data_IF_368846489992
#
_entry.id   IF_368846489992
#
_cell.length_a   1.000
_cell.length_b   1.000
_cell.length_c   1.000
_cell.angle_alpha   90.00
_cell.angle_beta   90.00
_cell.angle_gamma   90.00
#
_symmetry.space_group_name_H-M   'P 1'
#
loop_
_entity.id
_entity.type
_entity.pdbx_description
1 polymer ?
#
# COMPACT_ATOMS: atom_id res chain seq x y z
N UNK A 1 -12.93 -4.90 -7.49
CA UNK A 1 -11.63 -5.25 -6.78
C UNK A 1 -11.50 -6.57 -6.55
N UNK A 2 -10.26 -6.74 -6.85
CA UNK A 2 -9.84 -7.77 -6.89
C UNK A 2 -8.97 -8.48 -5.29
N UNK A 3 -9.16 -7.46 -4.82
CA UNK A 3 -8.46 -7.64 -3.31
C UNK A 3 -7.36 -6.76 -3.47
N UNK A 4 -6.67 -6.19 -2.72
CA UNK A 4 -5.49 -5.40 -2.52
C UNK A 4 -4.41 -5.85 -1.17
N UNK A 5 -3.38 -4.90 -1.88
CA UNK A 5 -1.67 -5.72 -0.74
C UNK A 5 -1.38 -4.27 -0.45
N UNK A 6 -0.48 -4.39 1.03
CA UNK A 6 -0.07 -3.17 1.74
C UNK A 6 1.26 -3.52 2.13
N UNK A 7 1.86 -2.37 1.57
CA UNK A 7 3.39 -2.80 1.83
C UNK A 7 4.09 -1.63 2.26
N UNK A 8 4.88 -2.10 3.23
CA UNK A 8 5.74 -1.31 4.11
C UNK A 8 6.97 -1.03 3.87
N UNK A 9 7.92 0.25 3.40
CA UNK A 9 9.07 0.01 2.01
C UNK A 9 9.80 1.68 2.51
N UNK A 10 10.97 1.35 2.28
CA UNK A 10 11.85 2.57 2.27
C UNK A 10 11.96 3.45 0.93
N UNK A 11 11.51 2.83 -0.09
CA UNK A 11 11.34 3.57 -1.92
C UNK A 11 10.01 3.72 -1.97
N UNK A 12 9.93 4.21 -2.74
CA UNK A 12 8.06 4.77 -3.55
C UNK A 12 8.10 4.22 -4.77
N UNK A 13 8.63 3.01 -5.19
CA UNK A 13 8.87 1.92 -6.29
C UNK A 13 7.49 1.26 -6.64
N UNK A 14 6.83 0.98 -7.47
CA UNK A 14 6.10 0.48 -7.71
C UNK A 14 6.36 -0.46 -8.99
N UNK A 15 5.88 -1.71 -9.54
CA UNK A 15 5.75 -2.44 -7.97
C UNK A 15 6.47 -2.19 -6.70
N UNK A 16 6.47 -2.07 -5.56
CA UNK A 16 6.50 -1.85 -3.96
C UNK A 16 7.49 -3.02 -4.03
N UNK A 17 8.80 -2.88 -3.64
CA UNK A 17 9.72 -3.46 -3.06
C UNK A 17 9.77 -3.88 -1.45
N UNK A 18 9.10 -3.49 -0.83
CA UNK A 18 9.11 -3.72 0.79
C UNK A 18 8.17 -4.79 1.66
N UNK A 19 8.40 -5.13 2.89
CA UNK A 19 7.51 -6.20 2.87
C UNK A 19 5.99 -5.87 3.10
N UNK A 20 5.26 -7.15 2.08
CA UNK A 20 3.79 -7.13 2.58
C UNK A 20 3.53 -7.72 3.95
N UNK A 21 2.46 -6.34 4.31
CA UNK A 21 1.62 -6.44 5.41
C UNK A 21 0.50 -7.50 5.36
N UNK A 22 -0.24 -7.14 4.44
CA UNK A 22 -1.62 -7.18 4.01
C UNK A 22 -1.73 -7.90 2.67
N UNK A 23 -2.80 -8.90 2.14
CA UNK A 23 -2.86 -9.14 1.25
C UNK A 23 -4.72 -9.34 0.94
N UNK A 24 -5.40 -9.10 0.87
CA UNK A 24 -6.94 -9.05 1.04
C UNK A 24 -7.04 -10.68 0.47
N UNK A 25 -7.86 -11.33 1.23
CA UNK A 25 -8.07 -12.57 1.19
C UNK A 25 -9.25 -12.94 -0.09
N UNK A 26 -10.24 -12.14 -0.18
CA UNK A 26 -11.82 -12.32 -1.01
C UNK A 26 -11.84 -11.01 -2.16
N UNK A 27 -11.77 -11.66 -3.28
CA UNK A 27 -12.65 -10.39 -4.02
C UNK A 27 -13.81 -9.80 -3.81
N UNK A 28 -13.93 -8.91 -3.44
CA UNK A 28 -14.86 -7.84 -2.67
C UNK A 28 -14.94 -6.77 -2.85
N UNK A 29 -15.86 -6.09 -1.56
CA UNK A 29 -15.87 -4.40 -0.70
C UNK A 29 -15.01 -4.90 0.63
N UNK A 30 -14.26 -4.37 0.99
CA UNK A 30 -13.01 -4.52 2.10
C UNK A 30 -13.99 -3.95 3.13
N UNK A 31 -14.15 -4.67 4.19
CA UNK A 31 -14.76 -4.24 5.69
C UNK A 31 -14.69 -2.83 5.74
N UNK A 32 -15.77 -1.75 5.88
CA UNK A 32 -15.47 -0.38 6.17
C UNK A 32 -14.52 -0.20 7.76
N UNK A 33 -14.21 -1.00 8.29
CA UNK A 33 -13.26 -1.17 9.15
C UNK A 33 -12.50 -2.06 9.11
N UNK A 34 -11.48 -1.86 8.83
CA UNK A 34 -10.34 -2.98 9.37
C UNK A 34 -9.02 -2.71 10.16
N UNK A 35 -8.29 -3.24 10.56
CA UNK A 35 -7.64 -2.67 11.47
C UNK A 35 -6.01 -3.76 11.01
N UNK A 36 -5.13 -3.52 10.73
CA UNK A 36 -3.98 -4.89 9.91
C UNK A 36 -3.09 -4.39 10.87
N UNK A 37 -2.54 -5.43 11.48
CA UNK A 37 -1.54 -5.40 12.23
C UNK A 37 -0.29 -5.42 11.23
N UNK A 38 0.83 -4.25 11.59
CA UNK A 38 2.15 -4.74 10.46
C UNK A 38 3.23 -3.74 11.30
N UNK A 39 3.82 -4.70 12.18
CA UNK A 39 4.92 -4.02 12.85
C UNK A 39 6.64 -3.95 12.33
N UNK A 40 6.32 -3.26 10.91
CA UNK A 40 7.47 -2.82 10.31
C UNK A 40 8.06 -1.63 10.39
N UNK A 41 9.64 -1.25 10.08
CA UNK A 41 10.41 -0.26 9.50
C UNK A 41 9.95 -0.11 8.55
N UNK A 42 9.84 1.53 7.95
CA UNK A 42 9.31 2.04 6.55
C UNK A 42 9.36 3.72 6.85
N UNK A 43 9.39 4.03 5.85
CA UNK A 43 9.11 5.70 5.36
C UNK A 43 7.28 5.60 5.02
N UNK A 44 7.28 4.68 3.99
CA UNK A 44 6.22 4.96 3.24
C UNK A 44 5.33 3.31 3.36
N UNK A 45 3.57 3.45 3.26
CA UNK A 45 2.83 2.69 3.81
C UNK A 45 2.35 2.64 2.11
N UNK A 46 1.94 1.93 1.06
CA UNK A 46 1.65 1.72 -0.25
C UNK A 46 0.41 0.93 -0.18
N UNK A 47 -0.56 1.13 -0.67
CA UNK A 47 -1.56 0.61 -1.14
C UNK A 47 -1.38 0.21 -2.68
N UNK A 48 -1.32 -0.94 -2.95
CA UNK A 48 -1.11 -1.90 -4.35
C UNK A 48 -1.86 -2.95 -4.76
N UNK A 49 -2.55 -2.67 -5.93
CA UNK A 49 -3.62 -3.50 -6.50
C UNK A 49 -3.13 -4.33 -7.92
N UNK A 50 -3.01 -5.50 -8.17
CA UNK A 50 -2.55 -5.90 -8.94
C UNK A 50 -3.18 -5.58 -10.50
N UNK A 51 -4.40 -5.46 -10.10
CA UNK A 51 -5.06 -5.75 -11.23
C UNK A 51 -5.27 -4.21 -12.66
N UNK A 52 -4.51 -3.60 -11.91
CA UNK A 52 -4.03 -2.53 -13.00
C UNK A 52 -2.66 -2.19 -14.04
N UNK A 53 -3.43 -2.27 -15.48
CA UNK A 53 -2.64 -2.03 -16.51
C UNK A 53 -2.03 -0.83 -16.78
N UNK A 54 -0.76 -0.70 -16.82
CA UNK A 54 0.15 0.47 -16.82
C UNK A 54 -0.88 1.20 -18.09
N UNK A 55 -1.22 2.22 -18.10
CA UNK A 55 -1.96 2.97 -19.32
C UNK A 55 -0.67 4.25 -19.69
N UNK A 56 -0.40 4.30 -20.93
CA UNK A 56 0.55 5.35 -21.18
C UNK A 56 0.09 6.70 -21.59
N UNK A 57 0.10 7.71 -20.39
CA UNK A 57 -0.51 8.88 -20.99
C UNK A 57 0.43 9.90 -21.33
N UNK A 58 0.40 9.92 -22.49
CA UNK A 58 1.56 10.73 -23.47
C UNK A 58 3.05 10.25 -22.56
N UNK A 59 4.14 10.70 -22.27
CA UNK A 59 5.91 10.46 -22.45
C UNK A 59 5.08 9.37 -20.50
N UNK A 60 3.99 9.54 -19.94
CA UNK A 60 3.92 9.13 -18.66
C UNK A 60 3.42 8.03 -18.50
N UNK A 61 3.79 6.59 -17.71
CA UNK A 61 2.97 5.24 -17.51
C UNK A 61 2.46 5.40 -16.43
N UNK A 62 1.25 5.76 -16.00
CA UNK A 62 -0.01 5.66 -15.09
C UNK A 62 0.13 3.87 -14.54
N UNK A 63 -1.09 4.17 -13.43
CA UNK A 63 -1.94 2.63 -13.43
C UNK A 63 -3.10 3.02 -13.61
N UNK A 64 -3.02 2.35 -14.61
CA UNK A 64 -5.14 2.17 -15.11
C UNK A 64 -5.42 0.96 -14.46
N UNK A 65 -5.11 1.38 -13.22
CA UNK A 65 -6.91 0.13 -12.46
C UNK A 65 -7.37 0.75 -11.50
N UNK A 66 -8.45 0.04 -11.08
CA UNK A 66 -9.40 0.56 -10.05
C UNK A 66 -8.84 1.70 -9.13
N UNK A 67 -9.83 2.29 -9.15
CA UNK A 67 -9.38 3.60 -8.50
C UNK A 67 -9.81 3.25 -7.03
N UNK A 68 -9.02 3.48 -6.05
CA UNK A 68 -8.86 3.27 -4.84
C UNK A 68 -9.35 4.37 -3.87
N UNK A 69 -10.53 4.69 -3.67
CA UNK A 69 -10.79 5.44 -2.30
C UNK A 69 -10.78 5.25 -1.06
N UNK A 70 -10.10 5.58 -0.45
CA UNK A 70 -9.63 5.82 0.83
C UNK A 70 -10.44 6.80 1.39
N UNK A 71 -11.63 6.45 1.89
CA UNK A 71 -12.14 7.64 3.13
C UNK A 71 -11.53 7.89 4.02
N UNK A 72 -10.57 7.03 5.13
CA UNK A 72 -9.95 7.25 5.86
C UNK A 72 -8.95 6.75 5.81
N UNK A 73 -7.52 6.67 6.89
CA UNK A 73 -6.24 5.77 6.85
C UNK A 73 -5.63 6.68 7.62
N UNK A 74 -5.51 5.43 9.35
CA UNK A 74 -4.70 5.58 10.32
C UNK A 74 -3.25 4.68 10.02
N UNK A 75 -2.27 5.12 10.67
CA UNK A 75 -0.86 4.36 10.65
C UNK A 75 -0.72 4.82 12.09
N UNK A 76 -0.81 3.95 12.94
CA UNK A 76 -0.29 3.70 14.44
C UNK A 76 1.02 3.48 14.65
N UNK A 77 2.04 4.07 14.85
CA UNK A 77 3.43 3.41 15.22
C UNK A 77 4.12 4.53 15.95
N UNK A 78 5.47 3.86 16.58
CA UNK A 78 6.38 4.42 17.11
C UNK A 78 7.22 5.21 15.68
N UNK A 79 7.95 6.58 15.78
CA UNK A 79 9.55 6.73 15.34
C UNK A 79 10.47 6.08 16.14
N UNK A 80 11.08 5.18 15.51
CA UNK A 80 12.49 4.74 15.86
C UNK A 80 13.63 5.98 15.75
N UNK A 81 13.50 6.75 16.42
CA UNK A 81 14.83 7.71 16.76
C UNK A 81 15.69 6.77 16.77
N UNK A 82 16.65 7.00 16.00
CA UNK A 82 18.18 5.77 16.80
C UNK A 82 18.45 6.95 17.09
N UNK A 83 18.55 6.90 18.42
CA UNK A 83 19.94 7.75 19.32
C UNK A 83 21.84 6.88 19.20
N UNK A 84 22.26 7.63 17.58
CA UNK A 84 24.01 7.31 17.83
C UNK A 84 24.18 7.83 19.03
N UNK A 85 24.92 7.18 19.58
CA UNK A 85 25.52 7.47 20.77
C UNK A 85 27.05 7.33 20.13
#
# INVERSE_FOLDING_TARGET
MDGFKLYVTNTSTFPPDGYLCYEDPDPGLPNITQTIPCNQLGRYVIYYDDTGSLERVGNSTRPDGPVVELCYVAINGWCCVSLKG
#
